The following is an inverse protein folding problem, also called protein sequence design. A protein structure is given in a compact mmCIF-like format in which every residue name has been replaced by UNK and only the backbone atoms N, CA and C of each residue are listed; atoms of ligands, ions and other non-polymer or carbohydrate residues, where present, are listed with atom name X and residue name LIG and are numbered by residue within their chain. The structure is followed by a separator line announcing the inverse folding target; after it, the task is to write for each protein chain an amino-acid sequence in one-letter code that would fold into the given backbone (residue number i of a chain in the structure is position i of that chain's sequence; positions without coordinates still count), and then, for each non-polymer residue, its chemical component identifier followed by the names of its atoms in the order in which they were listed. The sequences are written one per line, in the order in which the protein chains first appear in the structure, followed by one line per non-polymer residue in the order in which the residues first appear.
data_IF_819631555476
#
_entry.id   IF_819631555476
#
_cell.length_a   1.000
_cell.length_b   1.000
_cell.length_c   1.000
_cell.angle_alpha   90.00
_cell.angle_beta   90.00
_cell.angle_gamma   90.00
#
_symmetry.space_group_name_H-M   'P 1'
#
loop_
_entity.id
_entity.type
_entity.pdbx_description
1 polymer ?
#
# COMPACT_ATOMS: atom_id res chain seq x y z
N UNK A 1 23.57 -1.06 -23.63
CA UNK A 1 23.97 0.03 -22.47
C UNK A 1 22.34 -0.44 -21.75
N UNK A 2 22.88 -1.71 -20.82
CA UNK A 2 21.85 -1.52 -20.02
C UNK A 2 21.17 -0.77 -18.95
N UNK A 3 19.87 -0.38 -18.73
CA UNK A 3 19.44 1.19 -18.44
C UNK A 3 19.86 0.38 -17.07
N UNK A 4 20.22 1.41 -16.26
CA UNK A 4 20.32 2.00 -14.81
C UNK A 4 19.21 1.30 -13.97
N UNK A 5 18.83 0.15 -13.52
CA UNK A 5 17.35 0.22 -13.03
C UNK A 5 17.65 0.93 -11.59
N UNK A 6 16.56 1.35 -11.22
CA UNK A 6 16.16 1.82 -9.79
C UNK A 6 16.43 0.74 -8.56
N UNK A 7 17.44 1.45 -7.77
CA UNK A 7 17.44 0.20 -6.78
C UNK A 7 16.28 0.31 -5.64
N UNK A 8 15.55 -1.01 -5.43
CA UNK A 8 14.33 -0.80 -4.17
C UNK A 8 15.26 -1.78 -3.47
N UNK A 9 14.14 -0.93 -1.74
CA UNK A 9 13.96 -0.94 -0.53
C UNK A 9 12.68 -2.15 -0.46
N UNK A 10 12.41 -2.91 0.17
CA UNK A 10 11.31 -3.74 0.64
C UNK A 10 11.39 -3.33 2.54
N UNK A 11 10.06 -2.61 2.91
CA UNK A 11 10.21 -2.79 4.44
C UNK A 11 9.37 -3.38 4.39
N UNK A 12 9.15 -4.68 5.24
CA UNK A 12 8.40 -5.57 5.53
C UNK A 12 8.72 -7.01 5.19
N UNK A 13 8.04 -7.80 5.46
CA UNK A 13 8.15 -9.60 5.12
C UNK A 13 6.21 -10.19 5.30
N UNK A 14 5.37 -9.58 5.22
CA UNK A 14 4.22 -9.84 5.21
C UNK A 14 3.57 -10.49 3.90
N UNK A 15 2.34 -10.67 3.99
CA UNK A 15 2.00 -11.64 3.02
C UNK A 15 1.85 -11.56 1.34
N UNK A 16 1.80 -9.92 1.26
CA UNK A 16 1.67 -9.04 0.11
C UNK A 16 3.19 -8.74 -0.35
N UNK A 17 4.00 -8.46 0.25
CA UNK A 17 5.59 -8.67 -0.28
C UNK A 17 5.91 -10.55 -0.91
N UNK A 18 5.46 -11.52 -0.43
CA UNK A 18 5.53 -12.70 -0.58
C UNK A 18 4.79 -12.84 -1.90
N UNK A 19 3.37 -12.79 -2.14
CA UNK A 19 2.70 -12.76 -2.84
C UNK A 19 3.44 -12.22 -4.19
N UNK A 20 4.14 -10.64 -4.14
CA UNK A 20 4.56 -9.58 -5.06
C UNK A 20 6.19 -10.10 -5.62
N UNK A 21 6.76 -10.07 -4.44
CA UNK A 21 8.47 -10.31 -4.88
C UNK A 21 8.64 -11.74 -6.33
N UNK A 22 7.59 -12.73 -6.32
CA UNK A 22 8.13 -13.69 -7.29
C UNK A 22 8.45 -12.45 -8.61
N UNK A 23 7.28 -12.21 -8.71
CA UNK A 23 6.88 -11.51 -10.13
C UNK A 23 8.45 -10.44 -9.94
N UNK A 24 8.79 -9.52 -9.17
CA UNK A 24 9.14 -8.30 -8.80
C UNK A 24 10.52 -8.79 -9.57
N UNK A 25 11.43 -9.66 -8.85
CA UNK A 25 12.65 -10.27 -9.29
C UNK A 25 13.03 -10.83 -10.70
N UNK A 26 11.71 -11.28 -10.99
CA UNK A 26 11.84 -11.64 -12.40
C UNK A 26 11.61 -10.54 -13.55
N UNK A 27 10.60 -9.68 -13.40
CA UNK A 27 10.12 -8.59 -14.34
C UNK A 27 9.83 -7.36 -14.03
N UNK A 28 10.24 -7.24 -12.72
CA UNK A 28 9.96 -5.83 -12.15
C UNK A 28 11.00 -4.64 -12.95
N UNK A 29 10.80 -3.64 -12.95
CA UNK A 29 11.93 -2.38 -13.75
C UNK A 29 11.97 -1.60 -12.20
N UNK A 30 12.76 -2.38 -11.35
CA UNK A 30 13.54 -1.96 -10.38
C UNK A 30 14.39 -3.50 -9.45
N UNK A 31 15.95 -2.92 -9.04
CA UNK A 31 16.60 -3.91 -8.69
C UNK A 31 15.93 -3.99 -7.17
N UNK A 32 16.03 -5.41 -6.90
CA UNK A 32 15.50 -5.26 -5.58
C UNK A 32 16.58 -5.44 -4.99
N UNK A 33 17.09 -4.41 -3.94
CA UNK A 33 18.37 -4.27 -3.24
C UNK A 33 18.56 -4.79 -1.73
N UNK A 34 17.67 -4.44 -1.29
CA UNK A 34 17.33 -4.39 0.57
C UNK A 34 16.08 -5.25 1.34
N UNK A 35 15.96 -6.07 1.84
CA UNK A 35 14.92 -6.50 2.55
C UNK A 35 14.60 -5.81 3.94
N UNK A 36 14.28 -5.35 4.34
CA UNK A 36 13.96 -4.76 6.05
C UNK A 36 12.98 -5.01 6.23
N UNK A 37 13.18 -5.71 7.43
CA UNK A 37 12.70 -6.07 8.67
C UNK A 37 12.40 -5.33 10.11
N UNK A 38 11.43 -6.20 11.29
CA UNK A 38 11.61 -6.19 12.58
C UNK A 38 12.53 -7.74 12.61
N UNK A 39 13.40 -7.02 14.04
CA UNK A 39 14.14 -8.28 14.71
C UNK A 39 13.62 -9.73 14.77
N UNK A 40 12.33 -9.46 14.83
CA UNK A 40 11.53 -10.56 15.13
C UNK A 40 10.74 -11.61 14.09
N UNK A 41 11.41 -10.83 12.39
CA UNK A 41 11.05 -11.06 10.89
C UNK A 41 12.64 -11.25 10.40
N UNK A 42 13.58 -11.34 11.14
CA UNK A 42 15.00 -11.27 10.20
C UNK A 42 15.11 -12.60 9.54
N UNK A 43 14.65 -13.39 10.81
CA UNK A 43 15.05 -14.92 9.98
C UNK A 43 14.05 -15.26 8.57
N UNK A 44 13.13 -14.43 8.22
CA UNK A 44 12.32 -14.68 7.27
C UNK A 44 12.68 -14.09 6.10
N UNK A 45 13.42 -12.69 6.50
CA UNK A 45 13.57 -11.76 5.41
C UNK A 45 15.13 -12.52 5.27
N UNK A 46 15.56 -12.92 5.80
CA UNK A 46 17.32 -13.64 5.65
C UNK A 46 16.95 -14.60 4.25
N UNK A 47 15.58 -15.86 4.52
CA UNK A 47 15.20 -16.84 3.61
C UNK A 47 14.63 -16.08 2.41
N UNK A 48 13.81 -14.76 2.18
CA UNK A 48 13.42 -14.95 1.16
C UNK A 48 14.53 -13.81 0.06
N UNK A 49 15.61 -13.13 1.15
CA UNK A 49 16.85 -12.73 0.13
C UNK A 49 17.49 -13.92 -0.85
N UNK A 50 18.00 -15.30 0.10
CA UNK A 50 17.96 -16.18 -0.34
C UNK A 50 17.31 -16.80 -1.59
N UNK A 51 16.15 -17.15 -1.27
CA UNK A 51 15.27 -17.50 -2.26
C UNK A 51 15.11 -16.49 -3.54
N UNK A 52 14.92 -15.35 -3.41
CA UNK A 52 15.09 -14.31 -4.86
C UNK A 52 15.98 -14.00 -5.47
N UNK A 53 16.98 -13.75 -4.70
CA UNK A 53 18.50 -13.19 -5.22
C UNK A 53 18.56 -11.88 -4.59
N UNK A 54 17.89 -11.22 -3.41
CA UNK A 54 18.60 -9.93 -2.66
C UNK A 54 19.63 -10.34 -2.33
N UNK A 55 20.38 -9.27 -2.81
CA UNK A 55 21.55 -8.61 -2.14
C UNK A 55 21.97 -9.06 -0.80
N UNK A 56 20.80 -8.32 -0.01
CA UNK A 56 20.95 -7.64 1.47
C UNK A 56 19.53 -8.10 2.20
N UNK A 57 19.67 -8.37 3.68
CA UNK A 57 18.48 -7.73 4.57
C UNK A 57 19.17 -7.18 5.60
N UNK A 58 18.04 -6.49 6.02
CA UNK A 58 18.37 -5.47 7.28
C UNK A 58 17.57 -5.53 8.16
N UNK A 59 17.48 -4.76 9.63
CA UNK A 59 16.58 -4.58 10.87
C UNK A 59 16.53 -3.23 10.95
N UNK A 60 17.67 -2.56 10.30
CA UNK A 60 17.92 -1.04 10.48
C UNK A 60 17.08 -0.44 9.08
N UNK A 61 16.06 0.40 9.15
CA UNK A 61 15.28 0.93 8.20
C UNK A 61 16.62 2.27 7.41
N UNK A 62 17.05 2.98 8.86
CA UNK A 62 18.06 4.08 8.03
C UNK A 62 19.40 3.39 7.20
N UNK A 63 19.58 2.53 7.53
CA UNK A 63 20.75 1.63 6.70
C UNK A 63 19.95 1.25 5.44
N UNK A 64 18.73 0.67 5.35
CA UNK A 64 18.28 0.54 3.83
C UNK A 64 17.93 2.05 2.88
N UNK A 65 17.70 2.72 3.66
CA UNK A 65 17.30 4.08 2.99
C UNK A 65 18.74 4.51 2.57
N UNK A 66 20.45 4.36 3.00
CA UNK A 66 21.45 4.54 2.32
C UNK A 66 21.60 3.73 1.22
N UNK A 67 21.48 2.73 0.58
CA UNK A 67 21.44 1.84 -0.20
C UNK A 67 20.56 1.81 -1.50
N UNK A 68 19.49 2.08 -0.84
CA UNK A 68 18.22 2.43 -2.17
C UNK A 68 17.71 3.49 -2.70
N UNK A 69 17.07 3.90 -3.70
CA UNK A 69 16.73 5.14 -4.55
C UNK A 69 14.72 5.03 -4.25
N UNK A 70 14.22 4.30 -4.05
CA UNK A 70 13.17 3.66 -4.18
C UNK A 70 12.66 2.78 -2.91
N UNK A 71 11.67 3.07 -2.11
CA UNK A 71 11.20 2.73 -0.76
C UNK A 71 9.45 2.34 -0.55
N UNK A 72 9.92 0.61 -0.90
CA UNK A 72 8.20 0.29 -1.23
C UNK A 72 7.59 -0.22 0.33
N UNK A 73 6.88 0.15 1.20
CA UNK A 73 6.58 0.19 2.74
C UNK A 73 5.49 -0.50 2.63
N UNK A 74 5.30 -1.68 3.19
CA UNK A 74 4.21 -2.73 3.29
C UNK A 74 4.16 -3.74 4.92
N UNK A 75 3.92 -2.88 5.64
CA UNK A 75 3.86 -2.66 7.38
C UNK A 75 2.34 -2.62 7.15
N UNK A 76 2.02 -2.58 8.88
CA UNK A 76 0.79 -2.61 9.52
C UNK A 76 0.49 -1.00 9.21
N UNK A 77 -1.02 -0.57 8.91
CA UNK A 77 -1.51 0.29 8.30
C UNK A 77 -0.60 1.62 9.10
N UNK A 78 -1.11 1.66 10.88
CA UNK A 78 -0.50 2.44 11.36
C UNK A 78 0.91 2.88 11.40
N UNK A 79 1.76 2.21 10.86
CA UNK A 79 3.06 2.38 10.30
C UNK A 79 3.48 3.19 9.42
N UNK A 80 2.86 3.36 8.11
CA UNK A 80 2.50 4.01 6.88
C UNK A 80 3.20 4.89 7.45
N UNK A 81 2.40 6.51 7.60
CA UNK A 81 2.79 7.67 7.81
C UNK A 81 4.37 7.66 8.75
N UNK A 82 4.63 7.23 9.45
CA UNK A 82 5.81 7.59 10.59
C UNK A 82 6.60 6.95 9.11
N UNK A 83 7.10 5.89 8.58
CA UNK A 83 7.96 5.04 7.56
C UNK A 83 8.01 6.12 6.21
N UNK A 84 6.92 6.35 5.46
CA UNK A 84 6.99 7.32 4.54
C UNK A 84 7.41 8.26 4.83
N UNK A 85 7.31 9.29 5.74
CA UNK A 85 7.83 10.39 6.33
C UNK A 85 9.29 10.27 6.27
N UNK A 86 10.40 9.46 7.13
CA UNK A 86 11.41 9.03 7.33
C UNK A 86 12.18 9.05 5.60
N UNK A 87 11.41 8.25 4.56
CA UNK A 87 11.90 7.69 3.69
C UNK A 87 11.50 9.21 2.85
N UNK A 88 10.77 10.15 2.70
CA UNK A 88 10.77 11.33 1.76
C UNK A 88 11.63 12.32 2.67
N UNK A 89 11.69 11.95 4.09
CA UNK A 89 12.78 13.17 3.89
C UNK A 89 14.36 12.56 3.84
N UNK A 90 14.64 12.00 3.61
CA UNK A 90 15.64 10.93 3.15
C UNK A 90 15.94 11.30 1.87
N UNK A 91 14.78 12.12 0.98
CA UNK A 91 14.70 12.08 -0.61
C UNK A 91 14.62 10.74 -1.35
N UNK A 92 14.39 9.99 -0.46
CA UNK A 92 13.53 8.74 -1.43
C UNK A 92 12.55 8.70 -1.84
N UNK A 93 12.25 8.20 -3.03
CA UNK A 93 10.65 7.76 -3.58
C UNK A 93 9.84 6.82 -2.99
N UNK A 94 8.72 6.98 -2.84
CA UNK A 94 8.14 6.51 -1.57
C UNK A 94 7.10 5.45 -2.59
N UNK A 95 6.89 4.11 -2.57
CA UNK A 95 5.68 3.56 -2.68
C UNK A 95 5.34 2.92 -1.10
N UNK A 96 3.80 3.24 -0.68
CA UNK A 96 2.94 2.72 0.31
C UNK A 96 2.08 2.35 -0.05
N UNK A 97 1.66 0.77 0.88
CA UNK A 97 0.93 0.22 0.79
C UNK A 97 -0.66 1.12 1.11
N UNK A 98 -1.73 0.29 0.45
CA UNK A 98 -3.21 1.02 0.87
C UNK A 98 -3.32 0.81 2.61
N UNK A 99 -4.70 1.55 3.30
CA UNK A 99 -4.16 2.81 2.90
C UNK A 99 -3.40 3.84 2.99
N UNK A 100 -2.50 4.53 2.58
CA UNK A 100 -1.75 5.38 2.53
C UNK A 100 -1.25 5.90 3.91
N UNK A 101 -2.02 6.69 4.80
CA UNK A 101 -2.05 6.99 5.90
C UNK A 101 -3.68 6.54 7.00
N UNK A 102 -3.58 6.58 8.05
CA UNK A 102 -4.94 6.29 8.84
C UNK A 102 -6.01 7.75 8.66
N UNK A 103 -5.52 9.21 8.17
CA UNK A 103 -6.10 10.18 8.10
C UNK A 103 -5.64 10.98 6.87
N UNK A 104 -6.54 11.96 6.41
CA UNK A 104 -6.30 12.53 5.15
C UNK A 104 -5.40 13.80 5.70
N UNK A 105 -5.21 14.29 6.76
CA UNK A 105 -4.48 15.08 7.72
C UNK A 105 -3.33 14.42 7.57
N UNK A 106 -2.56 13.72 7.79
CA UNK A 106 -1.56 12.90 7.41
C UNK A 106 -0.93 12.58 5.52
N UNK A 107 -1.95 12.63 5.34
CA UNK A 107 -1.50 11.82 3.57
C UNK A 107 -1.86 13.55 2.87
N UNK A 108 -2.21 14.42 3.07
CA UNK A 108 -1.71 16.00 2.85
C UNK A 108 -0.20 16.00 3.27
N UNK A 109 0.16 15.85 4.46
CA UNK A 109 1.39 16.46 5.13
C UNK A 109 2.71 15.24 4.26
N UNK A 110 2.18 13.96 3.76
CA UNK A 110 3.07 13.16 2.97
C UNK A 110 3.38 13.91 2.14
N UNK A 111 2.45 14.48 1.01
CA UNK A 111 2.03 14.65 -0.30
C UNK A 111 2.69 15.86 -0.24
N UNK A 112 2.84 16.79 0.64
CA UNK A 112 3.50 18.31 0.61
C UNK A 112 5.14 17.72 0.46
N UNK A 113 5.09 16.99 2.07
CA UNK A 113 6.51 16.68 2.13
C UNK A 113 7.70 16.14 1.19
N UNK A 114 6.41 15.11 0.15
CA UNK A 114 6.66 14.52 -1.24
C UNK A 114 7.13 16.02 -2.32
N UNK A 115 6.53 16.61 -2.27
CA UNK A 115 6.66 18.04 -3.13
C UNK A 115 7.65 18.54 -3.33
N UNK A 116 7.99 19.16 -1.84
CA UNK A 116 9.14 19.76 -1.17
C UNK A 116 10.34 19.22 -1.27
N UNK A 117 10.45 17.75 -1.02
CA UNK A 117 11.64 17.10 -1.54
C UNK A 117 12.29 16.83 -2.88
N UNK A 118 10.93 17.18 -3.56
CA UNK A 118 11.21 16.59 -5.21
C UNK A 118 11.22 15.18 -6.01
N UNK A 119 10.23 14.59 -4.56
CA UNK A 119 10.52 12.70 -5.09
C UNK A 119 8.63 12.48 -5.54
N UNK A 120 9.26 11.13 -5.59
CA UNK A 120 7.67 10.61 -5.82
C UNK A 120 7.35 9.97 -4.58
N UNK A 121 5.47 9.91 -4.51
CA UNK A 121 4.85 9.34 -3.33
C UNK A 121 3.79 8.60 -4.05
N UNK A 122 3.21 7.58 -3.84
CA UNK A 122 2.58 6.78 -4.70
C UNK A 122 2.10 5.88 -3.09
N UNK A 123 0.55 5.36 -3.67
CA UNK A 123 -0.60 4.45 -3.07
C UNK A 123 -0.42 3.31 -3.70
N UNK A 124 -0.21 2.38 -3.15
CA UNK A 124 -0.04 1.56 -3.79
C UNK A 124 -2.10 0.61 -3.79
N UNK A 125 -2.46 1.33 -4.51
CA UNK A 125 -4.27 1.03 -4.63
C UNK A 125 -4.00 1.00 -6.12
N UNK A 126 -3.80 -0.95 -6.39
CA UNK A 126 -3.53 -1.54 -7.23
C UNK A 126 -4.52 -1.25 -8.52
N UNK A 127 -6.22 -1.22 -8.09
CA UNK A 127 -6.85 -1.21 -9.02
C UNK A 127 -6.97 0.23 -9.97
N UNK A 128 -6.58 1.70 -9.45
CA UNK A 128 -6.20 2.42 -10.19
C UNK A 128 -5.06 2.03 -11.48
N UNK A 129 -4.49 1.44 -11.18
CA UNK A 129 -3.02 0.88 -12.26
C UNK A 129 -3.52 0.23 -13.34
N UNK A 130 -4.79 -0.57 -13.25
CA UNK A 130 -5.36 -1.87 -14.31
C UNK A 130 -5.36 -1.11 -15.48
N UNK A 131 -4.99 -1.96 -16.31
CA UNK A 131 -5.32 -1.23 -17.82
C UNK A 131 -6.97 -1.32 -17.88
N UNK A 132 -7.84 -2.31 -17.24
CA UNK A 132 -9.57 -1.68 -17.37
C UNK A 132 -9.65 -0.59 -16.89
N UNK A 133 -8.94 0.03 -15.33
CA UNK A 133 -8.71 1.00 -15.21
C UNK A 133 -9.11 2.59 -15.85
N UNK A 134 -7.53 2.51 -16.81
CA UNK A 134 -7.57 3.32 -17.86
C UNK A 134 -8.63 3.38 -19.33
N UNK A 135 -8.74 2.01 -19.44
CA UNK A 135 -9.90 2.18 -20.92
C UNK A 135 -11.37 2.27 -20.16
N UNK A 136 -11.97 2.20 -18.84
CA UNK A 136 -13.11 2.65 -18.50
C UNK A 136 -13.22 4.28 -18.77
N UNK A 137 -11.88 4.88 -17.63
CA UNK A 137 -11.56 6.28 -18.14
C UNK A 137 -11.38 6.82 -19.15
N UNK A 138 -11.51 6.25 -20.42
CA UNK A 138 -10.91 6.46 -21.82
C UNK A 138 -11.97 6.70 -22.11
N UNK A 139 -13.33 5.09 -21.83
CA UNK A 139 -14.65 5.27 -22.59
C UNK A 139 -16.10 5.94 -21.97
N UNK A 140 -16.00 6.40 -20.52
CA UNK A 140 -16.48 6.96 -19.81
C UNK A 140 -17.19 8.19 -20.84
N UNK A 141 -16.35 9.26 -21.47
CA UNK A 141 -16.99 9.98 -21.93
C UNK A 141 -18.45 9.67 -23.28
N UNK A 142 -18.16 8.31 -23.80
CA UNK A 142 -19.12 7.58 -24.52
C UNK A 142 -20.51 7.56 -23.79
N UNK A 143 -20.33 7.01 -22.64
CA UNK A 143 -21.77 7.03 -21.81
C UNK A 143 -22.65 7.77 -21.61
N UNK A 144 -22.40 8.58 -22.05
CA UNK A 144 -23.20 10.29 -21.66
C UNK A 144 -23.38 10.71 -20.05
N UNK A 145 -24.11 11.30 -19.84
CA UNK A 145 -24.36 11.85 -18.51
C UNK A 145 -24.29 10.23 -17.62
N UNK A 146 -23.17 10.13 -16.74
CA UNK A 146 -23.36 9.28 -15.20
C UNK A 146 -23.93 9.97 -14.48
N UNK A 147 -25.20 8.92 -14.08
CA UNK A 147 -26.34 9.05 -12.96
C UNK A 147 -26.17 8.61 -11.65
N UNK A 148 -25.70 6.98 -11.63
CA UNK A 148 -25.70 6.23 -10.81
C UNK A 148 -24.22 5.35 -11.26
N UNK A 149 -23.41 5.00 -9.66
CA UNK A 149 -22.68 4.14 -9.77
C UNK A 149 -22.60 3.32 -8.46
N UNK A 150 -22.29 2.18 -8.75
CA UNK A 150 -23.00 0.77 -7.87
C UNK A 150 -21.09 0.39 -7.97
N UNK A 151 -19.99 0.08 -6.73
CA UNK A 151 -19.19 -0.59 -6.78
C UNK A 151 -19.38 -1.73 -5.63
N UNK A 152 -18.59 -3.08 -5.83
CA UNK A 152 -18.76 -3.73 -4.70
C UNK A 152 -17.65 -3.97 -4.38
N UNK A 153 -16.77 -4.14 -3.53
CA UNK A 153 -15.42 -5.03 -3.31
C UNK A 153 -15.85 -6.39 -1.71
N UNK A 154 -16.37 -7.31 -2.21
CA UNK A 154 -16.72 -8.15 -1.36
C UNK A 154 -15.80 -9.24 -1.34
N UNK A 155 -15.65 -9.85 -0.05
CA UNK A 155 -14.85 -11.10 -0.03
C UNK A 155 -15.07 -11.94 1.29
N UNK A 156 -14.84 -13.41 1.14
CA UNK A 156 -14.75 -13.93 2.63
C UNK A 156 -13.45 -13.79 3.37
N UNK A 157 -12.98 -12.71 4.10
CA UNK A 157 -11.69 -12.79 4.88
C UNK A 157 -10.93 -14.54 5.28
N UNK A 158 -10.45 -14.63 5.12
CA UNK A 158 -8.56 -15.28 6.02
C UNK A 158 -9.09 -15.77 7.29
N UNK A 159 -9.11 -14.16 7.56
CA UNK A 159 -9.11 -14.10 9.47
C UNK A 159 -10.52 -14.18 9.52
N UNK A 160 -11.59 -14.37 9.18
CA UNK A 160 -12.87 -14.24 9.74
C UNK A 160 -12.94 -15.38 10.89
N UNK A 161 -12.70 -16.50 10.36
CA UNK A 161 -12.70 -17.52 11.54
C UNK A 161 -11.59 -17.29 12.72
N UNK A 162 -10.84 -16.95 13.03
CA UNK A 162 -10.23 -16.55 13.99
C UNK A 162 -10.94 -15.07 14.80
N UNK A 163 -11.67 -14.18 13.57
CA UNK A 163 -12.38 -13.13 14.65
C UNK A 163 -13.28 -13.78 15.27
N UNK A 164 -14.22 -14.98 15.00
CA UNK A 164 -15.58 -15.45 15.49
C UNK A 164 -14.69 -16.09 17.06
N UNK A 165 -13.91 -16.38 16.59
CA UNK A 165 -13.06 -17.36 17.82
C UNK A 165 -12.29 -16.18 18.96
N UNK A 166 -12.72 -14.36 18.38
CA UNK A 166 -12.22 -13.57 19.57
C UNK A 166 -11.15 -13.15 19.28
N UNK A 167 -9.76 -13.43 18.15
CA UNK A 167 -8.68 -13.00 17.81
C UNK A 167 -9.29 -12.24 16.96
N UNK A 168 -9.20 -10.50 17.24
CA UNK A 168 -8.53 -9.58 16.39
C UNK A 168 -7.21 -9.42 15.37
N UNK A 169 -7.65 -9.16 14.20
CA UNK A 169 -6.28 -9.20 13.06
C UNK A 169 -6.47 -8.01 12.86
N UNK A 170 -5.00 -7.27 13.17
CA UNK A 170 -4.79 -5.69 12.94
C UNK A 170 -5.55 -5.33 11.68
N UNK A 171 -5.69 -5.84 10.81
CA UNK A 171 -6.56 -5.32 9.71
C UNK A 171 -8.36 -5.06 10.06
N UNK A 172 -8.64 -5.68 10.90
CA UNK A 172 -9.89 -5.89 11.05
C UNK A 172 -9.82 -4.79 12.74
N UNK A 173 -8.93 -4.28 13.24
CA UNK A 173 -8.92 -3.73 14.68
C UNK A 173 -8.97 -1.94 13.99
N UNK A 174 -9.46 -1.51 14.93
CA UNK A 174 -9.75 0.13 14.47
C UNK A 174 -8.90 0.84 14.89
N UNK A 175 -7.89 0.18 16.14
CA UNK A 175 -7.12 0.63 16.81
C UNK A 175 -5.53 1.37 15.81
N UNK A 176 -5.35 0.12 14.80
CA UNK A 176 -4.65 -0.56 13.67
C UNK A 176 -4.98 -0.18 12.43
N UNK A 177 -5.71 1.49 12.73
CA UNK A 177 -6.41 1.95 11.11
C UNK A 177 -7.11 0.67 10.37
N UNK A 178 -7.59 0.13 10.93
CA UNK A 178 -8.53 -1.71 10.41
C UNK A 178 -9.83 -1.09 9.96
N UNK A 179 -10.19 -2.40 10.14
CA UNK A 179 -11.77 -2.11 9.50
C UNK A 179 -11.80 -2.41 7.67
N UNK A 180 -13.33 -2.72 7.96
CA UNK A 180 -14.33 -2.92 6.30
C UNK A 180 -14.15 -1.41 5.60
N UNK A 181 -14.24 -0.39 5.83
CA UNK A 181 -13.90 0.50 4.81
C UNK A 181 -12.31 0.98 4.42
N UNK A 182 -11.63 0.59 5.46
CA UNK A 182 -10.09 0.84 5.57
C UNK A 182 -9.40 -0.01 4.23
N UNK A 183 -9.87 -1.44 4.73
CA UNK A 183 -9.26 -2.67 4.02
C UNK A 183 -9.51 -2.64 2.80
N UNK A 184 -11.16 -2.84 2.46
CA UNK A 184 -11.65 -3.03 1.35
C UNK A 184 -12.56 -1.86 0.96
N UNK A 185 -13.03 -1.02 1.75
CA UNK A 185 -13.80 0.07 1.00
C UNK A 185 -12.74 1.28 0.44
N UNK A 186 -11.55 0.81 0.60
CA UNK A 186 -10.63 1.95 0.09
C UNK A 186 -10.12 2.09 -1.35
N UNK A 187 -10.58 0.90 -2.11
CA UNK A 187 -10.33 -0.03 -3.58
C UNK A 187 -11.72 1.03 -3.94
N UNK A 188 -13.12 0.69 -3.39
CA UNK A 188 -14.03 1.85 -3.89
C UNK A 188 -14.12 3.02 -4.42
N UNK A 189 -13.83 3.41 -3.08
CA UNK A 189 -13.76 4.85 -2.80
C UNK A 189 -12.70 5.71 -3.78
N UNK A 190 -11.53 5.06 -3.68
CA UNK A 190 -10.69 5.28 -4.76
C UNK A 190 -10.45 5.53 -6.40
N UNK A 191 -11.53 4.17 -6.90
CA UNK A 191 -11.42 4.26 -8.34
C UNK A 191 -12.96 4.89 -8.52
N UNK A 192 -14.20 5.09 -7.79
CA UNK A 192 -15.13 6.27 -7.62
C UNK A 192 -14.48 7.70 -7.75
N UNK A 193 -13.50 8.18 -6.74
CA UNK A 193 -13.11 9.23 -6.94
C UNK A 193 -11.76 9.40 -8.27
N UNK A 194 -11.26 9.06 -8.19
CA UNK A 194 -10.14 9.05 -9.59
C UNK A 194 -11.22 8.65 -10.77
N UNK A 195 -12.28 8.60 -10.39
CA UNK A 195 -13.03 8.54 -12.29
C UNK A 195 -14.29 9.80 -12.49
N UNK A 196 -14.64 10.83 -10.98
CA UNK A 196 -15.66 11.20 -11.05
C UNK A 196 -15.17 12.53 -9.88
N UNK A 197 -14.20 12.54 -9.13
CA UNK A 197 -13.82 13.11 -8.54
C UNK A 197 -14.22 13.04 -7.22
N UNK A 198 -14.04 14.25 -6.45
CA UNK A 198 -14.54 14.31 -4.90
C UNK A 198 -16.09 14.85 -5.04
N UNK A 199 -16.72 14.02 -3.82
CA UNK A 199 -18.24 13.75 -3.94
C UNK A 199 -18.31 14.99 -3.44
N UNK A 200 -19.93 15.80 -3.13
CA UNK A 200 -20.06 17.06 -2.59
C UNK A 200 -20.41 16.28 -0.97
N UNK A 201 -21.14 15.37 -0.99
CA UNK A 201 -21.61 14.45 0.30
C UNK A 201 -21.03 12.81 0.21
N UNK A 202 -21.28 12.73 1.45
CA UNK A 202 -20.78 11.46 1.94
C UNK A 202 -21.70 10.66 3.29
N UNK A 203 -22.39 9.77 2.53
CA UNK A 203 -22.79 9.15 4.28
C UNK A 203 -22.36 7.50 4.29
N UNK A 204 -22.37 7.27 5.65
CA UNK A 204 -21.33 5.99 5.92
C UNK A 204 -22.55 5.43 6.51
N UNK A 205 -22.66 4.03 6.53
CA UNK A 205 -23.14 3.13 6.95
C UNK A 205 -22.52 1.73 7.12
N UNK A 206 -22.53 1.13 8.23
CA UNK A 206 -21.94 -0.21 8.60
C UNK A 206 -22.80 -1.01 9.44
N UNK A 207 -22.70 -2.39 9.05
CA UNK A 207 -22.89 -3.78 10.09
C UNK A 207 -21.79 -3.69 11.18
N UNK A 208 -21.81 -3.15 12.21
CA UNK A 208 -20.98 -3.21 13.25
C UNK A 208 -20.99 -4.47 14.20
N UNK A 209 -19.79 -5.09 14.24
CA UNK A 209 -19.83 -6.18 15.35
C UNK A 209 -18.87 -6.13 16.25
N UNK A 210 -18.76 -6.08 17.36
CA UNK A 210 -17.67 -5.69 18.66
C UNK A 210 -16.69 -4.53 18.42
N UNK A 211 -17.07 -3.25 17.96
CA UNK A 211 -17.23 -2.24 17.67
C UNK A 211 -16.30 -2.07 16.29
N UNK A 212 -16.54 -3.13 15.46
CA UNK A 212 -15.63 -3.17 14.01
C UNK A 212 -16.85 -3.10 12.63
N UNK A 213 -16.42 -2.34 11.70
CA UNK A 213 -17.10 -2.48 10.79
C UNK A 213 -16.95 -3.72 9.95
#
# INVERSE_FOLDING_TARGET
MGENKMKLGILGTGMIVQEFLPWLAQHGPFTVQVLCSTPRSAEKAAALCAEYGIPQYTTNYLEMLQAVDVVYIAVPNMQHTRFARVALEAGKHVIVEKPMAPTAAQTEELVELARHKKVFLFEAVTTQYLENYAKIRELLPRVGTVKLVQCNFSQYSSRYDAFCEGRVAPSFDPACAGGALMDLGVYNVSYIVGLFGEPNQVHYTANIERDID
#
